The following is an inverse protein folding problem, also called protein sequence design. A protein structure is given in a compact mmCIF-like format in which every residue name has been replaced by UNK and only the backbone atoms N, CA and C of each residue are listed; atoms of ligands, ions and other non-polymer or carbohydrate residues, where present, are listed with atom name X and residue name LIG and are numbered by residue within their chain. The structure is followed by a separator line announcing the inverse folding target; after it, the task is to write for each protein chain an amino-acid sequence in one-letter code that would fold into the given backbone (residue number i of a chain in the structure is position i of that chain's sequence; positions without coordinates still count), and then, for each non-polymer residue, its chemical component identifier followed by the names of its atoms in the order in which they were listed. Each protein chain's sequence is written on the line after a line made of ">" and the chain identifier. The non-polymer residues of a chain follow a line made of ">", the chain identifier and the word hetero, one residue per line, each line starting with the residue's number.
data_IF_380823308402
#
_entry.id   IF_380823308402
#
_cell.length_a   1.000
_cell.length_b   1.000
_cell.length_c   1.000
_cell.angle_alpha   90.00
_cell.angle_beta   90.00
_cell.angle_gamma   90.00
#
_symmetry.space_group_name_H-M   'P 1'
#
loop_
_entity.id
_entity.type
_entity.pdbx_description
1 polymer ?
#
# COMPACT_ATOMS: atom_id res chain seq x y z
N UNK A 1 20.66 -12.55 12.19
CA UNK A 1 19.97 -11.99 11.43
C UNK A 1 20.18 -10.37 12.21
N UNK A 2 19.66 -9.61 11.04
CA UNK A 2 19.47 -7.98 11.82
C UNK A 2 18.34 -8.30 12.79
N UNK A 3 18.91 -7.30 13.82
CA UNK A 3 17.15 -7.13 14.28
C UNK A 3 16.44 -5.95 13.70
N UNK A 4 16.56 -5.36 12.76
CA UNK A 4 15.64 -4.47 11.58
C UNK A 4 14.72 -5.49 11.36
N UNK A 5 15.34 -7.12 10.94
CA UNK A 5 14.71 -7.67 10.01
C UNK A 5 13.71 -8.20 10.56
N UNK A 6 13.75 -9.27 11.98
CA UNK A 6 13.11 -9.52 13.22
C UNK A 6 11.87 -8.29 13.50
N UNK A 7 12.26 -7.19 13.59
CA UNK A 7 10.95 -5.91 13.35
C UNK A 7 9.77 -5.55 12.68
N UNK A 8 10.49 -5.78 11.53
CA UNK A 8 9.87 -6.35 10.02
C UNK A 8 8.70 -7.45 9.65
N UNK A 9 9.16 -8.72 10.53
CA UNK A 9 8.07 -9.81 10.56
C UNK A 9 6.91 -9.43 10.94
N UNK A 10 5.52 -9.70 10.12
CA UNK A 10 4.38 -9.71 10.45
C UNK A 10 3.28 -9.01 9.28
N UNK A 11 2.27 -8.82 9.61
CA UNK A 11 0.98 -8.23 8.67
C UNK A 11 1.26 -6.64 9.28
N UNK A 12 1.09 -5.84 8.13
CA UNK A 12 0.70 -4.05 8.39
C UNK A 12 -0.42 -3.36 7.54
N UNK A 13 -1.18 -2.90 8.32
CA UNK A 13 -2.19 -2.52 7.52
C UNK A 13 -1.82 -1.29 6.96
N UNK A 14 -1.94 -0.94 5.63
CA UNK A 14 -2.21 0.29 4.87
C UNK A 14 -2.90 1.38 5.41
N UNK A 15 -2.15 2.55 5.44
CA UNK A 15 -2.60 3.54 6.05
C UNK A 15 -2.93 4.57 4.49
N UNK A 16 -1.96 4.80 4.09
CA UNK A 16 -2.15 5.64 3.01
C UNK A 16 -0.99 5.01 1.85
N UNK A 17 -1.51 5.10 0.23
CA UNK A 17 -0.73 5.40 -0.91
C UNK A 17 -1.18 6.31 -1.82
N UNK A 18 -0.05 7.03 -1.96
CA UNK A 18 0.09 8.27 -3.00
C UNK A 18 1.51 8.08 -3.90
N UNK A 19 0.83 8.87 -5.05
CA UNK A 19 2.04 8.67 -6.21
C UNK A 19 1.54 10.05 -6.92
N UNK A 20 3.05 10.64 -6.59
CA UNK A 20 3.45 11.93 -7.21
C UNK A 20 3.77 12.18 -8.34
N UNK A 21 3.20 12.88 -9.76
CA UNK A 21 3.30 13.32 -10.81
C UNK A 21 5.18 14.21 -10.97
N UNK A 22 5.58 13.16 -11.29
CA UNK A 22 7.19 14.40 -11.20
C UNK A 22 7.03 15.62 -11.99
N UNK A 23 6.21 15.54 -13.29
CA UNK A 23 6.17 16.96 -14.19
C UNK A 23 5.45 18.14 -13.52
N UNK A 24 4.50 17.50 -12.54
CA UNK A 24 3.67 18.56 -11.86
C UNK A 24 3.86 19.02 -10.20
N UNK A 25 4.51 17.54 -10.12
CA UNK A 25 4.43 17.83 -8.32
C UNK A 25 2.84 17.22 -7.79
N UNK A 26 2.25 17.58 -8.60
CA UNK A 26 0.96 16.43 -7.93
C UNK A 26 1.07 15.38 -7.71
N UNK A 27 0.32 15.10 -6.17
CA UNK A 27 0.14 14.00 -5.39
C UNK A 27 -1.47 13.65 -5.19
N UNK A 28 -1.44 11.84 -5.66
CA UNK A 28 -2.36 11.55 -6.21
C UNK A 28 -2.84 10.06 -4.88
N UNK A 29 -4.22 10.10 -4.54
CA UNK A 29 -4.15 8.61 -3.82
C UNK A 29 -4.16 7.76 -4.66
N UNK A 30 -3.29 7.05 -4.52
CA UNK A 30 -3.48 5.51 -5.76
C UNK A 30 -4.52 4.62 -5.73
N UNK A 31 -5.48 4.58 -4.27
CA UNK A 31 -6.40 3.37 -3.88
C UNK A 31 -7.18 4.36 -3.48
N UNK A 32 -7.66 5.75 -3.21
CA UNK A 32 -8.25 6.64 -2.84
C UNK A 32 -8.03 6.88 -1.63
N UNK A 33 -8.62 7.83 -0.79
CA UNK A 33 -8.78 8.41 0.65
C UNK A 33 -8.65 7.04 1.74
N UNK A 34 -9.20 6.25 1.76
CA UNK A 34 -9.83 5.09 2.68
C UNK A 34 -8.70 4.07 2.35
N UNK A 35 -7.80 3.36 1.79
CA UNK A 35 -7.11 2.91 1.11
C UNK A 35 -7.16 1.24 2.25
N UNK A 36 -7.75 0.05 1.70
CA UNK A 36 -7.65 -0.75 2.45
C UNK A 36 -6.88 -2.06 1.79
N UNK A 37 -5.54 -2.42 2.58
CA UNK A 37 -4.84 -3.22 2.24
C UNK A 37 -3.63 -4.18 3.25
N UNK A 38 -3.08 -4.52 3.16
CA UNK A 38 -2.28 -5.38 4.01
C UNK A 38 -1.02 -5.36 3.57
N UNK A 39 0.11 -5.39 4.11
CA UNK A 39 2.10 -5.64 3.59
C UNK A 39 2.13 -6.90 4.90
N UNK A 40 2.75 -8.02 4.10
CA UNK A 40 3.25 -9.30 5.10
C UNK A 40 4.13 -9.72 4.65
N UNK A 41 5.58 -9.47 5.76
CA UNK A 41 7.04 -9.96 5.81
C UNK A 41 6.75 -11.57 6.62
N UNK A 42 7.39 -12.19 5.57
CA UNK A 42 7.86 -13.70 6.27
C UNK A 42 9.12 -13.83 6.68
N UNK A 43 9.19 -14.93 7.85
CA UNK A 43 10.07 -15.42 8.32
C UNK A 43 11.43 -15.94 7.06
N UNK A 44 10.72 -16.39 5.95
CA UNK A 44 11.27 -17.10 4.85
C UNK A 44 11.59 -15.94 3.70
N UNK A 45 11.93 -14.81 4.11
CA UNK A 45 12.24 -13.90 3.23
C UNK A 45 11.19 -13.40 2.10
N UNK A 46 10.24 -14.01 2.43
CA UNK A 46 8.60 -13.05 1.36
C UNK A 46 8.49 -12.09 1.65
N UNK A 47 7.86 -11.55 0.83
CA UNK A 47 6.95 -10.30 0.89
C UNK A 47 5.62 -10.43 0.05
N UNK A 48 4.76 -10.10 0.45
CA UNK A 48 3.22 -9.97 -0.29
C UNK A 48 2.09 -8.56 0.40
N UNK A 49 2.12 -8.28 -0.83
CA UNK A 49 1.29 -6.91 -1.18
C UNK A 49 -0.46 -7.41 -1.44
N UNK A 50 -1.02 -7.04 -0.43
CA UNK A 50 -2.37 -7.26 -0.78
C UNK A 50 -3.50 -6.12 -0.58
N UNK A 51 -3.56 -5.49 -1.96
CA UNK A 51 -4.68 -3.99 -2.11
C UNK A 51 -5.91 -3.92 -2.46
N UNK A 52 -6.76 -3.51 -1.62
CA UNK A 52 -7.94 -3.49 -2.20
C UNK A 52 -8.55 -2.33 -3.01
N UNK A 53 -8.83 -2.13 -4.20
CA UNK A 53 -9.04 -1.10 -4.45
C UNK A 53 -10.64 -0.76 -4.28
N UNK A 54 -10.98 0.14 -4.15
CA UNK A 54 -12.10 1.04 -3.99
C UNK A 54 -12.23 1.21 -5.53
N UNK A 55 -13.58 0.10 -6.59
CA UNK A 55 -13.84 0.66 -7.55
C UNK A 55 -15.21 1.43 -7.00
N UNK A 56 -14.51 3.20 -6.98
CA UNK A 56 -15.53 4.27 -7.34
C UNK A 56 -15.85 4.07 -8.41
N UNK A 57 -17.05 4.18 -8.25
CA UNK A 57 -17.93 3.86 -9.60
C UNK A 57 -17.57 4.51 -10.75
N UNK A 58 -17.26 4.27 -11.45
CA UNK A 58 -16.41 4.95 -12.44
C UNK A 58 -17.34 5.25 -13.68
N UNK A 59 -18.99 5.06 -12.92
CA UNK A 59 -19.85 5.72 -13.92
C UNK A 59 -20.20 7.29 -13.65
N UNK A 60 -19.41 8.05 -14.54
CA UNK A 60 -19.76 9.17 -15.11
C UNK A 60 -20.58 9.39 -16.78
N UNK A 61 -21.70 9.93 -15.83
CA UNK A 61 -22.89 9.80 -16.75
C UNK A 61 -22.06 10.16 -18.49
#
# INVERSE_FOLDING_TARGET
>A
MSQLKTLLLGSWRMTSWVYEILETGEVLDALGQNPRGIISYSADGRMMVLSFEQIAARLRP
#
